data_IF_292360088698
#
_entry.id   IF_292360088698
#
_cell.length_a   1.000
_cell.length_b   1.000
_cell.length_c   1.000
_cell.angle_alpha   90.00
_cell.angle_beta   90.00
_cell.angle_gamma   90.00
#
_symmetry.space_group_name_H-M   'P 1'
#
loop_
_entity.id
_entity.type
_entity.pdbx_description
1 polymer ?
#
# COMPACT_ATOMS: atom_id res chain seq x y z
N UNK A 1 -32.99 21.69 39.37
CA UNK A 1 -31.51 22.22 38.91
C UNK A 1 -30.93 21.05 37.69
N UNK A 2 -31.48 21.57 36.51
CA UNK A 2 -30.63 20.97 35.59
C UNK A 2 -29.21 20.58 35.44
N UNK A 3 -28.73 19.39 35.17
CA UNK A 3 -27.73 19.01 34.64
C UNK A 3 -27.58 19.04 33.03
N UNK A 4 -27.05 20.01 32.45
CA UNK A 4 -26.66 20.31 31.04
C UNK A 4 -26.28 18.82 30.66
N UNK A 5 -26.27 18.18 29.58
CA UNK A 5 -25.65 16.96 29.25
C UNK A 5 -24.56 17.80 28.08
N UNK A 6 -23.52 17.88 28.48
CA UNK A 6 -22.61 18.80 27.44
C UNK A 6 -22.43 17.29 26.25
N UNK A 7 -22.71 17.75 25.30
CA UNK A 7 -22.37 16.73 24.14
C UNK A 7 -20.94 16.69 23.87
N UNK A 8 -20.19 15.73 24.22
CA UNK A 8 -18.16 15.66 24.63
C UNK A 8 -17.91 15.22 23.36
N UNK A 9 -18.99 14.64 22.13
CA UNK A 9 -18.01 13.77 21.45
C UNK A 9 -18.57 14.36 19.97
N UNK A 10 -18.88 15.39 19.36
CA UNK A 10 -19.16 15.72 17.77
C UNK A 10 -17.45 15.18 17.48
N UNK A 11 -17.54 13.82 16.99
CA UNK A 11 -16.45 13.13 15.87
C UNK A 11 -16.76 14.23 14.83
N UNK A 12 -15.53 15.34 14.98
CA UNK A 12 -15.47 16.01 13.57
C UNK A 12 -14.39 14.74 12.81
N UNK A 13 -14.60 14.82 11.77
CA UNK A 13 -14.27 13.60 10.98
C UNK A 13 -13.07 14.39 10.37
N UNK A 14 -12.03 14.80 10.95
CA UNK A 14 -10.53 15.27 10.64
C UNK A 14 -10.20 14.51 9.37
N UNK A 15 -10.23 14.95 8.00
CA UNK A 15 -9.46 14.13 7.39
C UNK A 15 -8.10 13.92 7.28
N UNK A 16 -7.05 12.90 7.23
CA UNK A 16 -5.80 13.17 7.09
C UNK A 16 -5.35 14.38 6.64
N UNK A 17 -4.22 15.31 7.25
CA UNK A 17 -3.48 16.41 6.18
C UNK A 17 -2.63 15.44 5.48
N UNK A 18 -2.53 15.97 4.25
CA UNK A 18 -1.43 15.05 3.55
C UNK A 18 -1.77 14.41 2.01
N UNK A 19 -0.84 14.30 1.28
CA UNK A 19 -0.65 13.53 -0.36
C UNK A 19 -1.40 12.38 -0.32
N UNK A 20 -2.63 12.36 -0.95
CA UNK A 20 -3.53 10.88 -0.66
C UNK A 20 -2.99 10.00 -2.34
N UNK A 21 -3.50 9.24 -2.65
CA UNK A 21 -3.73 7.85 -3.57
C UNK A 21 -5.37 7.72 -4.15
N UNK A 22 -5.61 7.51 -4.99
CA UNK A 22 -7.42 7.23 -5.40
C UNK A 22 -7.13 6.29 -6.53
N UNK A 23 -7.86 5.20 -6.12
CA UNK A 23 -7.92 3.64 -7.32
C UNK A 23 -8.86 2.86 -7.23
N UNK A 24 -8.70 1.76 -8.41
CA UNK A 24 -8.84 0.50 -8.04
C UNK A 24 -8.16 -0.49 -7.13
N UNK A 25 -8.42 -1.00 -6.13
CA UNK A 25 -8.02 -2.01 -4.95
C UNK A 25 -8.61 -3.16 -5.40
N UNK A 26 -7.74 -4.84 -5.00
CA UNK A 26 -8.28 -5.66 -4.75
C UNK A 26 -8.06 -6.47 -3.60
N UNK A 27 -8.71 -6.95 -3.20
CA UNK A 27 -8.00 -8.13 -2.21
C UNK A 27 -7.54 -9.34 -2.71
N UNK A 28 -6.57 -9.78 -2.21
CA UNK A 28 -5.74 -10.95 -2.68
C UNK A 28 -6.24 -12.33 -1.94
N UNK A 29 -6.69 -12.19 -0.88
CA UNK A 29 -7.39 -12.84 -0.11
C UNK A 29 -8.86 -13.16 -0.88
N UNK A 30 -10.31 -12.80 -0.95
CA UNK A 30 -11.15 -12.79 -1.69
C UNK A 30 -11.31 -12.36 -2.71
N UNK A 31 -10.39 -11.79 -3.51
CA UNK A 31 -10.86 -11.15 -5.01
C UNK A 31 -11.74 -9.98 -4.84
N UNK A 32 -12.04 -9.61 -3.87
CA UNK A 32 -13.31 -8.68 -4.24
C UNK A 32 -12.70 -7.17 -4.58
N UNK A 33 -12.87 -6.72 -6.06
CA UNK A 33 -12.49 -5.00 -5.82
C UNK A 33 -13.42 -4.30 -5.57
N UNK A 34 -12.73 -2.48 -5.57
CA UNK A 34 -13.60 -1.88 -4.65
C UNK A 34 -12.31 -0.23 -5.29
N UNK A 35 -13.03 0.94 -5.20
CA UNK A 35 -12.56 1.96 -5.55
C UNK A 35 -11.67 2.34 -4.37
N UNK A 36 -10.88 2.94 -3.30
CA UNK A 36 -10.53 2.78 -2.56
C UNK A 36 -9.36 4.80 -2.53
N UNK A 37 -9.53 5.40 -1.38
CA UNK A 37 -8.68 6.34 -1.04
C UNK A 37 -7.60 5.97 0.01
N UNK A 38 -6.65 6.28 -0.36
CA UNK A 38 -5.75 6.62 1.20
C UNK A 38 -4.26 7.20 1.39
N UNK A 39 -3.90 7.48 2.24
CA UNK A 39 -2.57 8.41 2.34
C UNK A 39 -1.36 7.63 1.56
N UNK A 40 -0.71 8.24 0.97
CA UNK A 40 0.12 8.15 -0.28
C UNK A 40 1.11 6.85 1.23
N UNK A 41 1.83 5.80 0.27
CA UNK A 41 2.26 5.15 1.33
C UNK A 41 1.68 4.00 1.94
N UNK A 42 0.58 3.88 1.93
CA UNK A 42 -0.47 3.29 2.78
C UNK A 42 -0.49 1.85 1.63
N UNK A 43 0.31 0.68 1.86
CA UNK A 43 0.57 -0.64 1.54
C UNK A 43 -0.66 -1.41 1.60
N UNK A 44 -1.35 -1.67 2.64
CA UNK A 44 -2.41 -2.51 2.92
C UNK A 44 -3.74 -1.71 3.00
N UNK A 45 -4.91 -2.26 2.51
CA UNK A 45 -6.05 -1.69 2.46
C UNK A 45 -7.00 -2.38 3.62
N UNK A 46 -8.35 -2.66 4.37
CA UNK A 46 -9.33 -3.21 4.43
C UNK A 46 -10.31 -3.62 3.51
N UNK A 47 -10.75 -4.33 3.28
CA UNK A 47 -11.20 -4.83 2.40
C UNK A 47 -12.97 -4.86 3.08
N UNK A 48 -13.56 -4.32 2.13
CA UNK A 48 -15.13 -3.73 2.53
C UNK A 48 -15.59 -5.21 2.72
N UNK A 49 -15.50 -6.46 1.69
CA UNK A 49 -16.31 -7.34 2.00
C UNK A 49 -15.84 -8.68 2.53
N UNK A 50 -14.27 -9.01 3.09
CA UNK A 50 -14.20 -9.99 4.02
C UNK A 50 -13.79 -9.20 5.49
N UNK A 51 -13.04 -7.81 5.39
CA UNK A 51 -12.58 -7.43 6.76
C UNK A 51 -11.66 -7.39 7.24
N UNK A 52 -10.66 -8.12 5.98
CA UNK A 52 -9.20 -8.21 6.18
C UNK A 52 -8.61 -7.47 5.78
N UNK A 53 -7.33 -6.76 6.24
CA UNK A 53 -6.51 -5.83 5.66
C UNK A 53 -5.17 -6.18 4.98
N UNK A 54 -5.81 -7.05 3.45
CA UNK A 54 -5.13 -7.70 2.33
C UNK A 54 -5.31 -7.05 1.56
N UNK A 55 -6.12 -5.54 1.38
CA UNK A 55 -6.47 -5.27 0.24
C UNK A 55 -4.71 -4.46 -0.22
N UNK A 56 -4.67 -4.25 -1.76
CA UNK A 56 -3.55 -3.14 -2.59
C UNK A 56 -4.37 -2.39 -3.42
N UNK A 57 -3.53 -1.39 -3.82
CA UNK A 57 -4.11 -0.97 -5.12
C UNK A 57 -3.56 -1.81 -6.00
N UNK A 58 -4.52 -1.85 -7.33
CA UNK A 58 -4.35 -2.63 -8.42
C UNK A 58 -3.25 -1.53 -9.09
N UNK A 59 -2.44 -2.08 -9.57
CA UNK A 59 -1.00 -1.17 -10.44
C UNK A 59 -0.54 -0.24 -9.60
N UNK A 60 0.21 0.10 -8.52
CA UNK A 60 0.63 1.04 -7.47
C UNK A 60 1.41 1.39 -8.50
N UNK A 61 1.81 2.72 -8.57
CA UNK A 61 2.85 3.73 -8.78
C UNK A 61 4.22 2.79 -9.22
N UNK A 62 3.77 1.90 -10.93
CA UNK A 62 5.00 1.77 -11.38
C UNK A 62 5.87 2.41 -12.73
N UNK A 63 7.07 2.08 -12.69
CA UNK A 63 7.82 2.62 -13.38
C UNK A 63 7.41 1.86 -15.23
N UNK A 64 6.93 2.65 -16.52
CA UNK A 64 6.84 1.77 -16.98
C UNK A 64 8.01 1.01 -17.96
N UNK A 65 9.60 1.00 -17.62
CA UNK A 65 10.64 0.35 -17.93
C UNK A 65 10.82 -0.14 -16.04
N UNK A 66 11.12 -1.02 -16.03
CA UNK A 66 11.77 -1.35 -14.29
C UNK A 66 12.68 -2.92 -14.58
N UNK A 67 13.92 -3.06 -13.75
CA UNK A 67 14.74 -3.66 -13.72
C UNK A 67 14.07 -4.83 -13.05
N UNK A 68 14.41 -6.46 -14.22
CA UNK A 68 14.04 -7.58 -13.47
C UNK A 68 14.77 -8.51 -13.51
N UNK A 69 15.14 -9.47 -12.54
CA UNK A 69 16.38 -10.51 -12.53
C UNK A 69 15.89 -11.31 -13.35
N UNK A 70 16.96 -12.16 -13.83
CA UNK A 70 16.71 -13.26 -14.55
C UNK A 70 15.62 -14.54 -13.86
N UNK A 71 15.56 -14.43 -12.83
CA UNK A 71 14.50 -15.41 -12.41
C UNK A 71 13.09 -14.52 -12.47
N UNK A 72 12.78 -13.09 -12.80
CA UNK A 72 11.50 -12.37 -12.65
C UNK A 72 11.18 -11.45 -11.58
N UNK A 73 12.02 -11.82 -10.52
CA UNK A 73 11.81 -10.81 -9.47
C UNK A 73 11.93 -9.55 -9.52
N UNK A 74 11.46 -8.94 -8.82
CA UNK A 74 11.64 -7.11 -9.24
C UNK A 74 11.96 -5.89 -8.05
N UNK A 75 11.78 -7.35 -7.06
CA UNK A 75 12.24 -6.81 -5.36
C UNK A 75 13.88 -7.09 -5.70
N UNK A 76 14.42 -6.16 -4.90
CA UNK A 76 15.94 -5.61 -4.64
C UNK A 76 16.50 -5.35 -2.79
N UNK A 77 17.24 -6.22 -2.27
CA UNK A 77 17.81 -5.54 -1.20
C UNK A 77 19.14 -4.70 -1.41
N UNK A 78 19.51 -3.70 -0.78
CA UNK A 78 20.40 -2.93 -1.31
C UNK A 78 21.66 -3.52 0.06
N UNK A 79 22.32 -4.02 -0.50
CA UNK A 79 23.14 -4.26 0.42
C UNK A 79 24.82 -3.78 0.03
N UNK A 80 25.97 -3.79 0.94
CA UNK A 80 27.29 -3.12 0.60
C UNK A 80 27.53 -4.03 -0.15
N UNK A 81 27.53 -5.22 -0.69
CA UNK A 81 27.66 -5.97 -1.71
C UNK A 81 27.14 -5.76 -3.29
N UNK A 82 25.94 -4.92 -2.86
CA UNK A 82 24.98 -4.44 -4.22
C UNK A 82 23.67 -5.05 -3.99
N UNK A 83 23.17 -4.66 -5.17
CA UNK A 83 21.61 -5.09 -5.02
C UNK A 83 21.51 -6.31 -4.93
N UNK A 84 21.50 -7.34 -4.10
CA UNK A 84 20.57 -8.76 -4.35
C UNK A 84 19.03 -8.64 -4.59
N UNK A 85 19.26 -9.72 -5.47
CA UNK A 85 17.49 -10.28 -6.20
C UNK A 85 17.01 -10.99 -4.58
N UNK A 86 15.66 -10.45 -4.00
CA UNK A 86 15.18 -10.94 -2.78
C UNK A 86 14.61 -11.97 -3.01
N UNK A 87 14.24 -12.87 -4.55
CA UNK A 87 14.06 -14.49 -4.50
C UNK A 87 15.02 -15.28 -4.61
N UNK A 88 16.25 -15.02 -5.67
CA UNK A 88 17.40 -15.80 -6.06
C UNK A 88 18.72 -15.61 -5.38
N UNK A 89 18.57 -14.63 -4.96
CA UNK A 89 20.07 -14.35 -3.85
C UNK A 89 20.91 -13.64 -4.63
N UNK A 90 21.10 -13.64 -5.98
CA UNK A 90 21.86 -13.02 -6.56
C UNK A 90 22.15 -11.85 -6.64
N UNK A 91 23.67 -10.75 -6.79
CA UNK A 91 23.84 -9.51 -6.90
C UNK A 91 23.92 -9.23 -7.84
N UNK A 92 22.90 -8.48 -8.34
CA UNK A 92 22.66 -7.70 -9.82
C UNK A 92 24.02 -6.88 -10.31
N UNK A 93 24.07 -6.93 -11.21
CA UNK A 93 25.35 -5.95 -12.19
C UNK A 93 24.53 -5.56 -13.04
N UNK A 94 24.68 -3.67 -12.80
CA UNK A 94 24.45 -2.81 -14.31
C UNK A 94 22.88 -2.60 -14.01
N UNK A 95 22.73 -2.09 -13.13
CA UNK A 95 21.21 -1.78 -12.70
C UNK A 95 21.59 -0.06 -12.62
N UNK A 96 22.38 0.87 -13.04
CA UNK A 96 22.60 1.89 -13.12
C UNK A 96 23.46 2.10 -14.30
#
# INVERSE_FOLDING_TARGET
MSAEILNLFGSERTEPEGPHLSGQAVCMACKHEWVAGAPVGTVHLECPACKRTWGQFKNPVEPSVAWSCQCGEQLFWITPNGCQCRACGSIQEGMF
#
